data_IF_195604158305
#
_entry.id   IF_195604158305
#
_cell.length_a   1.000
_cell.length_b   1.000
_cell.length_c   1.000
_cell.angle_alpha   90.00
_cell.angle_beta   90.00
_cell.angle_gamma   90.00
#
_symmetry.space_group_name_H-M   'P 1'
#
loop_
_entity.id
_entity.type
_entity.pdbx_description
1 polymer ?
#
# COMPACT_ATOMS: atom_id res chain seq x y z
N UNK A 1 -16.38 -38.05 -73.36
CA UNK A 1 -16.20 -36.43 -72.71
C UNK A 1 -15.99 -36.42 -71.64
N UNK A 2 -15.22 -36.33 -70.29
CA UNK A 2 -15.43 -36.56 -69.15
C UNK A 2 -15.43 -34.78 -68.56
N UNK A 3 -16.37 -34.88 -67.99
CA UNK A 3 -16.79 -33.02 -67.21
C UNK A 3 -16.18 -32.87 -66.28
N UNK A 4 -15.01 -32.01 -66.48
CA UNK A 4 -14.10 -31.98 -64.57
C UNK A 4 -15.04 -31.19 -64.13
N UNK A 5 -15.51 -31.39 -62.43
CA UNK A 5 -16.04 -30.55 -61.79
C UNK A 5 -15.56 -29.96 -61.36
N UNK A 6 -15.29 -28.41 -61.22
CA UNK A 6 -14.79 -27.56 -60.54
C UNK A 6 -15.15 -27.29 -58.88
N UNK A 7 -13.69 -27.87 -58.27
CA UNK A 7 -13.70 -27.54 -56.96
C UNK A 7 -13.64 -25.93 -56.44
N UNK A 8 -14.92 -25.40 -55.44
CA UNK A 8 -15.00 -23.68 -54.88
C UNK A 8 -13.45 -23.54 -54.26
N UNK A 9 -12.76 -22.75 -54.15
CA UNK A 9 -11.98 -22.48 -53.60
C UNK A 9 -12.50 -22.20 -51.79
N UNK A 10 -11.28 -22.82 -51.03
CA UNK A 10 -11.62 -22.87 -49.66
C UNK A 10 -12.17 -21.24 -49.19
N UNK A 11 -12.97 -21.38 -48.35
CA UNK A 11 -13.70 -19.99 -47.62
C UNK A 11 -12.46 -20.01 -46.60
N UNK A 12 -11.50 -18.51 -46.49
CA UNK A 12 -11.35 -17.64 -45.73
C UNK A 12 -11.86 -17.46 -44.30
N UNK A 13 -12.14 -18.43 -43.21
CA UNK A 13 -12.22 -18.00 -41.92
C UNK A 13 -11.72 -17.02 -41.51
N UNK A 14 -12.28 -15.80 -41.13
CA UNK A 14 -11.56 -14.65 -40.58
C UNK A 14 -11.21 -15.07 -39.03
N UNK A 15 -10.70 -15.18 -38.12
CA UNK A 15 -10.64 -14.98 -37.16
C UNK A 15 -11.60 -14.33 -36.29
N UNK A 16 -12.99 -14.01 -36.24
CA UNK A 16 -13.50 -13.24 -35.18
C UNK A 16 -12.78 -12.46 -34.63
N UNK A 17 -12.61 -10.96 -34.47
CA UNK A 17 -12.04 -10.35 -33.71
C UNK A 17 -12.58 -9.87 -32.23
N UNK A 18 -11.95 -10.84 -31.04
CA UNK A 18 -12.92 -11.29 -30.08
C UNK A 18 -12.35 -10.25 -29.29
N UNK A 19 -13.12 -9.59 -29.08
CA UNK A 19 -13.14 -8.02 -27.93
C UNK A 19 -12.21 -8.16 -26.14
N UNK A 20 -12.00 -9.76 -26.11
CA UNK A 20 -10.99 -9.85 -25.35
C UNK A 20 -9.74 -9.20 -24.81
N UNK A 21 -9.05 -8.66 -26.25
CA UNK A 21 -8.06 -7.27 -26.36
C UNK A 21 -8.30 -6.41 -24.94
N UNK A 22 -9.00 -5.39 -25.32
CA UNK A 22 -9.21 -4.46 -24.75
C UNK A 22 -9.96 -4.55 -23.27
N UNK A 23 -10.95 -5.47 -22.98
CA UNK A 23 -11.19 -6.35 -21.81
C UNK A 23 -10.23 -6.25 -20.80
N UNK A 24 -9.29 -7.35 -21.12
CA UNK A 24 -8.29 -7.95 -20.65
C UNK A 24 -7.25 -6.76 -20.32
N UNK A 25 -6.85 -5.78 -20.99
CA UNK A 25 -6.12 -4.18 -20.86
C UNK A 25 -6.67 -3.40 -19.57
N UNK A 26 -8.08 -3.30 -19.59
CA UNK A 26 -8.77 -2.50 -18.92
C UNK A 26 -8.73 -3.51 -17.09
N UNK A 27 -9.32 -4.81 -17.12
CA UNK A 27 -8.98 -5.49 -15.83
C UNK A 27 -7.66 -5.29 -15.67
N UNK A 28 -6.62 -5.40 -16.21
CA UNK A 28 -4.54 -5.30 -16.19
C UNK A 28 -4.72 -3.61 -15.11
N UNK A 29 -5.05 -2.70 -15.90
CA UNK A 29 -4.97 -1.18 -15.58
C UNK A 29 -6.18 -1.18 -13.88
N UNK A 30 -7.12 -1.84 -14.09
CA UNK A 30 -7.74 -1.55 -13.02
C UNK A 30 -6.93 -2.61 -11.53
N UNK A 31 -6.46 -3.51 -12.16
CA UNK A 31 -5.32 -4.35 -10.89
C UNK A 31 -4.59 -3.51 -10.50
N UNK A 32 -3.57 -2.90 -11.21
CA UNK A 32 -2.49 -1.93 -11.78
C UNK A 32 -2.93 -0.63 -10.31
N UNK A 33 -3.91 -0.11 -10.80
CA UNK A 33 -4.59 1.08 -9.94
C UNK A 33 -4.95 0.48 -8.55
N UNK A 34 -5.66 -0.77 -8.22
CA UNK A 34 -5.80 -1.03 -6.99
C UNK A 34 -4.69 -1.60 -6.41
N UNK A 35 -3.20 -2.37 -6.79
CA UNK A 35 -2.26 -2.35 -6.20
C UNK A 35 -1.60 -1.17 -6.00
N UNK A 36 -1.63 0.03 -6.78
CA UNK A 36 -1.15 1.02 -6.51
C UNK A 36 -1.83 1.93 -5.05
N UNK A 37 -2.77 1.60 -5.60
CA UNK A 37 -3.73 2.51 -4.23
C UNK A 37 -3.25 1.94 -2.84
N UNK A 38 -3.44 -0.09 -3.24
CA UNK A 38 -2.96 -0.02 -1.81
C UNK A 38 -1.24 -0.80 -1.07
N UNK A 39 -0.20 -0.07 -2.10
CA UNK A 39 1.13 0.53 -1.49
C UNK A 39 1.51 1.65 -1.26
N UNK A 40 0.33 2.95 -1.54
CA UNK A 40 0.45 4.09 -1.12
C UNK A 40 0.13 4.21 0.30
N UNK A 41 0.16 3.10 0.98
CA UNK A 41 0.08 3.44 2.79
C UNK A 41 1.05 4.39 3.41
N UNK A 42 0.60 5.69 3.48
CA UNK A 42 0.71 7.26 3.62
C UNK A 42 0.66 6.89 5.44
N UNK A 43 1.85 7.06 5.70
CA UNK A 43 2.77 7.16 7.01
C UNK A 43 3.41 8.22 7.07
N UNK A 44 3.14 9.22 6.92
CA UNK A 44 4.03 10.77 7.18
C UNK A 44 2.92 11.35 8.26
N UNK A 45 1.93 11.23 8.77
CA UNK A 45 1.58 11.45 9.87
C UNK A 45 2.19 10.95 10.92
N UNK A 46 2.11 9.35 10.97
CA UNK A 46 2.76 8.62 12.16
C UNK A 46 4.32 9.33 12.30
N UNK A 47 5.20 9.03 11.13
CA UNK A 47 6.68 10.36 11.55
C UNK A 47 6.72 11.71 12.28
N UNK A 48 5.70 12.15 11.56
CA UNK A 48 5.69 13.82 12.55
C UNK A 48 5.74 13.67 13.91
N UNK A 49 5.00 12.64 14.70
CA UNK A 49 4.30 12.19 15.95
C UNK A 49 6.25 11.91 16.71
N UNK A 50 6.44 10.71 16.13
CA UNK A 50 7.84 10.56 16.81
C UNK A 50 8.66 11.69 16.75
N UNK A 51 8.78 12.22 15.41
CA UNK A 51 9.99 13.02 15.43
C UNK A 51 9.51 14.58 16.25
N UNK A 52 8.72 14.86 16.36
CA UNK A 52 7.90 15.62 17.39
C UNK A 52 8.64 15.39 18.61
N UNK A 53 7.94 13.85 18.91
CA UNK A 53 8.65 13.37 20.43
C UNK A 53 10.35 13.65 20.91
N UNK A 54 11.01 12.99 19.65
CA UNK A 54 12.02 12.77 19.62
C UNK A 54 12.80 14.38 19.67
N UNK A 55 12.40 15.10 19.85
CA UNK A 55 12.55 16.93 19.66
C UNK A 55 12.41 17.44 21.31
N UNK A 56 10.78 16.82 21.33
CA UNK A 56 10.63 17.26 22.91
C UNK A 56 11.52 16.42 24.08
N UNK A 57 11.96 14.85 23.93
CA UNK A 57 13.08 14.16 24.67
C UNK A 57 14.07 14.97 24.80
N UNK A 58 14.82 15.02 23.23
CA UNK A 58 16.16 16.47 23.20
C UNK A 58 16.17 17.30 24.20
N UNK A 59 14.92 17.86 24.34
CA UNK A 59 15.13 19.51 25.03
C UNK A 59 14.95 19.14 26.78
N UNK A 60 14.70 17.59 26.94
CA UNK A 60 14.06 17.08 28.39
C UNK A 60 12.93 17.52 28.73
N UNK A 61 11.67 17.37 27.96
CA UNK A 61 10.40 17.64 27.78
C UNK A 61 9.72 16.49 27.90
N UNK A 62 9.83 15.26 28.77
CA UNK A 62 9.61 14.25 28.95
C UNK A 62 7.99 13.76 29.03
N UNK A 63 6.76 14.60 29.44
CA UNK A 63 5.58 14.63 29.24
C UNK A 63 5.32 15.14 28.01
N UNK A 64 5.80 15.97 27.27
CA UNK A 64 5.72 15.90 25.88
C UNK A 64 5.81 15.18 25.01
N UNK A 65 7.33 14.45 25.23
CA UNK A 65 7.43 13.12 24.08
C UNK A 65 6.68 12.22 24.52
N UNK A 66 6.02 12.16 25.68
CA UNK A 66 5.54 10.87 26.32
C UNK A 66 3.90 10.86 25.71
N UNK A 67 3.29 12.44 25.36
CA UNK A 67 1.89 12.79 24.53
C UNK A 67 2.46 12.12 23.10
N UNK A 68 3.53 12.68 22.75
CA UNK A 68 3.57 12.60 21.15
C UNK A 68 3.13 10.87 20.67
N UNK A 69 4.33 10.24 21.62
CA UNK A 69 4.69 8.91 21.42
C UNK A 69 3.48 8.34 21.24
N UNK A 70 2.34 8.72 22.61
CA UNK A 70 1.11 8.02 22.76
C UNK A 70 0.56 8.38 21.40
N UNK A 71 0.21 9.46 20.78
CA UNK A 71 -0.36 9.80 19.71
C UNK A 71 0.06 9.57 18.50
N UNK A 72 1.22 8.76 18.05
CA UNK A 72 1.88 7.88 17.29
C UNK A 72 1.44 6.71 17.65
N UNK A 73 1.49 5.93 18.54
CA UNK A 73 1.07 4.54 18.57
C UNK A 73 -0.81 4.39 18.56
N UNK A 74 -1.77 5.52 18.95
CA UNK A 74 -2.54 5.61 18.46
C UNK A 74 -3.56 5.65 16.96
N UNK A 75 -2.59 6.60 16.63
CA UNK A 75 -2.40 6.61 14.82
C UNK A 75 -2.50 5.26 14.54
N UNK A 76 -1.31 4.67 14.67
CA UNK A 76 -0.97 3.08 14.06
C UNK A 76 -1.97 2.24 14.87
N UNK A 77 -2.74 2.39 15.96
CA UNK A 77 -3.66 1.30 16.08
C UNK A 77 -4.88 1.64 15.41
N UNK A 78 -5.12 2.86 15.19
CA UNK A 78 -6.13 3.13 14.61
C UNK A 78 -6.18 2.71 12.83
N UNK A 79 -5.12 2.63 12.37
CA UNK A 79 -4.99 1.87 11.19
C UNK A 79 -4.86 0.72 11.36
N UNK A 80 -4.52 -0.52 11.87
CA UNK A 80 -4.28 -1.78 12.17
C UNK A 80 -4.10 -2.48 13.46
N UNK A 81 -4.03 -3.49 14.19
CA UNK A 81 -3.73 -3.82 15.83
C UNK A 81 -2.49 -4.28 15.26
N UNK A 82 -2.25 -5.08 14.38
CA UNK A 82 -1.16 -5.70 13.86
C UNK A 82 0.08 -4.77 13.47
N UNK A 83 -0.64 -3.51 12.82
CA UNK A 83 0.78 -2.48 12.24
C UNK A 83 1.79 -2.49 12.93
N UNK A 84 3.09 -3.13 12.23
CA UNK A 84 4.73 -2.99 12.94
C UNK A 84 5.14 -1.50 13.58
N UNK A 85 4.33 -0.36 13.06
CA UNK A 85 4.54 0.78 13.77
C UNK A 85 4.09 0.83 15.15
N UNK A 86 3.08 0.06 16.08
CA UNK A 86 3.07 0.11 16.94
C UNK A 86 4.19 -0.54 17.45
N UNK A 87 5.02 -1.72 17.07
CA UNK A 87 5.96 -2.22 18.16
C UNK A 87 7.11 -0.94 18.08
N UNK A 88 7.32 -0.60 16.98
CA UNK A 88 8.53 0.75 17.24
C UNK A 88 7.97 1.45 18.06
N UNK A 89 6.85 2.06 18.06
CA UNK A 89 6.16 3.35 18.84
C UNK A 89 6.38 2.47 20.61
N UNK A 90 6.08 1.61 20.81
CA UNK A 90 6.13 0.86 22.19
C UNK A 90 7.87 1.18 22.53
N UNK A 91 8.88 0.86 21.48
CA UNK A 91 10.26 0.73 21.94
C UNK A 91 10.74 1.86 22.08
N UNK A 92 10.49 3.45 21.66
CA UNK A 92 10.26 4.69 21.70
C UNK A 92 10.18 5.18 23.18
N UNK A 93 8.53 4.97 23.45
CA UNK A 93 8.11 4.79 24.83
C UNK A 93 9.03 4.34 26.41
N UNK A 94 9.70 2.81 25.93
CA UNK A 94 10.48 2.13 26.65
C UNK A 94 12.02 2.65 26.83
N UNK A 95 12.62 3.52 25.73
CA UNK A 95 13.24 4.66 25.58
C UNK A 95 13.51 5.54 26.24
N UNK A 96 12.24 6.26 26.50
CA UNK A 96 11.84 7.13 27.09
C UNK A 96 11.67 6.99 28.62
N UNK A 97 11.03 6.29 29.43
CA UNK A 97 11.31 5.34 30.52
C UNK A 97 12.73 5.60 31.16
N UNK A 98 13.48 4.89 30.66
CA UNK A 98 14.70 4.64 31.13
C UNK A 98 15.23 5.55 30.66
N UNK A 99 15.26 6.85 30.08
CA UNK A 99 15.55 8.06 29.84
C UNK A 99 15.09 8.59 31.94
N UNK A 100 13.63 9.12 31.29
CA UNK A 100 13.05 9.35 33.06
C UNK A 100 13.18 8.99 33.98
N UNK A 101 13.80 7.59 34.20
CA UNK A 101 14.69 7.18 35.03
C UNK A 101 15.74 7.06 36.03
N UNK A 102 16.65 7.97 35.32
CA UNK A 102 17.98 8.41 35.06
C UNK A 102 18.17 9.47 35.94
#
# INVERSE_FOLDING_TARGET
MARRKRKKPPKKTSPGRSNTGPLAITVAILVAILGSLYLSGENRSWQEYIDAGDRALKRGNYEWAEKMYNEALQYAQNKDAKNPLIAKTRAYLKRLEKVKSR
#
